data_IF_968572460340
#
_entry.id   IF_968572460340
#
_cell.length_a   1.000
_cell.length_b   1.000
_cell.length_c   1.000
_cell.angle_alpha   90.00
_cell.angle_beta   90.00
_cell.angle_gamma   90.00
#
_symmetry.space_group_name_H-M   'P 1'
#
loop_
_entity.id
_entity.type
_entity.pdbx_description
1 polymer ?
#
# COMPACT_ATOMS: atom_id res chain seq x y z
N UNK A 1 -5.93 17.82 -7.24
CA UNK A 1 -5.49 17.01 -6.21
C UNK A 1 -4.84 15.64 -6.13
N UNK A 2 -3.18 15.69 -6.21
CA UNK A 2 -2.60 14.35 -6.72
C UNK A 2 -3.07 13.12 -4.85
N UNK A 3 -3.71 12.03 -5.35
CA UNK A 3 -3.12 11.27 -4.57
C UNK A 3 -2.03 10.30 -4.13
N UNK A 4 -1.76 10.60 -2.82
CA UNK A 4 -0.12 9.91 -2.96
C UNK A 4 -0.07 8.49 -2.85
N UNK A 5 0.61 8.09 -3.33
CA UNK A 5 0.77 6.60 -4.02
C UNK A 5 1.86 5.88 -3.10
N UNK A 6 0.65 4.83 -1.98
CA UNK A 6 1.27 3.91 -1.11
C UNK A 6 1.30 2.36 -1.34
N UNK A 7 2.60 1.73 -0.93
CA UNK A 7 2.56 0.36 -0.87
C UNK A 7 2.52 0.10 0.03
N UNK A 8 1.86 -1.19 0.28
CA UNK A 8 1.73 -1.99 1.47
C UNK A 8 2.48 -3.58 1.08
N UNK A 9 3.57 -3.54 1.76
CA UNK A 9 4.35 -5.10 1.41
C UNK A 9 3.63 -5.92 2.16
N UNK A 10 3.40 -6.94 1.59
CA UNK A 10 3.50 -7.83 2.13
C UNK A 10 4.01 -9.31 2.27
N UNK A 11 4.44 -9.98 3.56
CA UNK A 11 5.60 -10.79 4.05
C UNK A 11 4.70 -11.63 4.03
N UNK A 12 3.20 -11.89 3.98
CA UNK A 12 2.69 -12.95 4.14
C UNK A 12 1.88 -13.29 5.59
N UNK A 13 1.48 -12.07 6.03
CA UNK A 13 1.37 -11.86 7.50
C UNK A 13 -0.45 -12.31 7.11
N UNK A 14 -1.09 -11.86 5.60
CA UNK A 14 -2.56 -12.36 5.57
C UNK A 14 -3.42 -11.21 6.54
N UNK A 15 -2.89 -10.00 7.24
CA UNK A 15 -3.16 -8.91 8.34
C UNK A 15 -3.62 -7.66 8.01
N UNK A 16 -2.89 -7.44 6.56
CA UNK A 16 -3.15 -6.20 6.06
C UNK A 16 -3.95 -5.51 5.52
N UNK A 17 -5.27 -5.83 5.26
CA UNK A 17 -6.17 -5.68 4.76
C UNK A 17 -7.08 -4.87 5.58
N UNK A 18 -6.84 -4.54 6.85
CA UNK A 18 -7.31 -3.46 7.61
C UNK A 18 -6.68 -1.85 7.08
N UNK A 19 -5.44 -2.29 7.35
CA UNK A 19 -4.41 -1.31 7.12
C UNK A 19 -4.77 -0.37 5.31
N UNK A 20 -4.81 -1.38 4.54
CA UNK A 20 -5.09 -1.03 3.21
C UNK A 20 -6.67 -0.16 2.92
N UNK A 21 -7.52 -0.63 3.79
CA UNK A 21 -8.84 0.35 3.33
C UNK A 21 -9.04 1.46 4.24
N UNK A 22 -7.78 1.40 5.41
CA UNK A 22 -7.87 2.72 6.20
C UNK A 22 -7.10 3.64 4.84
N UNK A 23 -6.07 3.19 4.72
CA UNK A 23 -5.61 4.12 3.61
C UNK A 23 -5.60 4.73 2.46
N UNK A 24 -7.01 3.74 1.66
CA UNK A 24 -8.15 3.99 0.65
C UNK A 24 -9.10 5.38 1.31
N UNK A 25 -9.24 4.79 2.06
CA UNK A 25 -10.57 5.92 3.21
C UNK A 25 -9.69 7.30 3.59
N UNK A 26 -8.18 7.07 3.93
CA UNK A 26 -7.69 8.62 3.87
C UNK A 26 -6.97 8.88 2.39
N UNK A 27 -7.99 8.82 1.32
CA UNK A 27 -7.38 9.42 -0.41
C UNK A 27 -5.91 8.95 -0.70
N UNK A 28 -5.52 7.66 0.08
CA UNK A 28 -4.27 7.42 -0.46
C UNK A 28 -4.33 6.44 -1.99
N UNK A 29 -3.47 6.08 -3.33
CA UNK A 29 -4.05 5.34 -4.21
C UNK A 29 -2.97 4.27 -3.60
N UNK A 30 -3.50 3.08 -3.38
CA UNK A 30 -3.32 1.78 -2.31
C UNK A 30 -2.84 0.89 -3.15
N UNK A 31 -1.14 0.27 -3.39
CA UNK A 31 -0.80 -1.21 -3.93
C UNK A 31 -0.48 -2.34 -2.18
N UNK A 32 -1.15 -3.24 -2.87
CA UNK A 32 -0.32 -4.12 -2.04
C UNK A 32 0.01 -5.04 -2.52
N UNK A 33 1.49 -5.63 -2.16
CA UNK A 33 2.26 -6.21 -3.07
C UNK A 33 2.79 -7.38 -1.90
N UNK A 34 3.62 -7.84 -2.89
CA UNK A 34 4.55 -8.92 -2.19
C UNK A 34 6.02 -9.11 -2.77
N UNK A 35 5.77 -7.76 -3.57
CA UNK A 35 6.79 -7.70 -4.77
C UNK A 35 7.98 -6.44 -4.22
N UNK A 36 9.36 -7.02 -3.48
CA UNK A 36 10.13 -6.01 -3.11
C UNK A 36 10.29 -5.28 -4.29
N UNK A 37 10.48 -5.13 -5.41
CA UNK A 37 10.92 -3.92 -6.49
C UNK A 37 9.80 -3.02 -6.44
N UNK A 38 8.33 -3.69 -6.46
CA UNK A 38 7.33 -2.71 -6.59
C UNK A 38 7.44 -1.89 -5.17
N UNK A 39 7.68 -2.25 -4.05
CA UNK A 39 7.59 -1.91 -2.82
C UNK A 39 8.92 -0.23 -2.81
N UNK A 40 9.82 -0.94 -3.57
CA UNK A 40 11.36 0.14 -3.99
C UNK A 40 10.40 1.25 -4.83
N UNK A 41 10.02 1.47 -5.57
CA UNK A 41 9.35 2.33 -6.63
C UNK A 41 7.92 2.96 -5.65
N UNK A 42 7.52 2.81 -5.02
CA UNK A 42 6.80 3.65 -4.31
C UNK A 42 6.52 5.07 -3.37
N UNK A 43 6.19 5.97 -3.26
CA UNK A 43 6.56 7.56 -3.10
C UNK A 43 6.21 7.08 -1.06
N UNK A 44 5.86 6.32 -1.01
CA UNK A 44 6.04 5.69 0.45
C UNK A 44 4.93 4.66 0.80
#
# INVERSE_FOLDING_TARGET
>A
MTKPKVVLFDYGSGNLRSAFRALERAGGDVTLTSDLDAARRADG
#
